data_IF_035788932251
#
_entry.id   IF_035788932251
#
_cell.length_a   1.000
_cell.length_b   1.000
_cell.length_c   1.000
_cell.angle_alpha   90.00
_cell.angle_beta   90.00
_cell.angle_gamma   90.00
#
_symmetry.space_group_name_H-M   'P 1'
#
loop_
_entity.id
_entity.type
_entity.pdbx_description
1 polymer ?
#
# COMPACT_ATOMS: atom_id res chain seq x y z
N UNK A 1 -11.60 -15.40 2.66
CA UNK A 1 -10.91 -14.69 1.62
C UNK A 1 -9.84 -15.58 1.20
N UNK A 2 -9.90 -15.45 -0.34
CA UNK A 2 -8.44 -15.58 -1.15
C UNK A 2 -7.92 -14.54 -1.28
N UNK A 3 -7.15 -14.55 -1.01
CA UNK A 3 -5.55 -13.06 -0.75
C UNK A 3 -5.19 -13.42 -2.36
N UNK A 4 -5.82 -13.18 -3.14
CA UNK A 4 -5.69 -12.80 -4.38
C UNK A 4 -4.67 -11.93 -4.37
N UNK A 5 -3.62 -12.03 -5.98
CA UNK A 5 -2.96 -10.73 -6.66
C UNK A 5 -3.78 -10.34 -7.44
N UNK A 6 -4.28 -8.68 -7.43
CA UNK A 6 -5.29 -8.40 -8.28
C UNK A 6 -4.00 -7.58 -9.40
N UNK A 7 -5.00 -7.39 -10.62
CA UNK A 7 -4.13 -6.43 -11.69
C UNK A 7 -4.71 -5.50 -12.28
N UNK A 8 -4.89 -4.47 -12.12
CA UNK A 8 -6.14 -3.34 -12.08
C UNK A 8 -5.69 -2.46 -13.52
N UNK A 9 -6.57 -1.19 -13.74
CA UNK A 9 -5.61 -0.03 -14.49
C UNK A 9 -6.30 1.34 -13.50
N UNK A 10 -5.16 1.99 -13.40
CA UNK A 10 -5.34 3.38 -12.85
C UNK A 10 -6.67 3.95 -13.26
N UNK A 11 -8.07 3.78 -12.23
CA UNK A 11 -9.08 4.72 -12.36
C UNK A 11 -9.11 6.10 -12.01
N UNK A 12 -8.25 6.52 -10.92
CA UNK A 12 -8.65 7.38 -10.20
C UNK A 12 -7.49 8.47 -9.66
N UNK A 13 -6.04 7.65 -10.29
CA UNK A 13 -4.91 8.46 -9.97
C UNK A 13 -4.29 8.67 -11.44
N UNK A 14 -3.79 9.72 -12.02
CA UNK A 14 -3.34 9.86 -13.53
C UNK A 14 -1.91 9.06 -13.24
N UNK A 15 -1.09 9.31 -12.39
CA UNK A 15 0.33 8.40 -11.99
C UNK A 15 0.45 8.36 -11.01
N UNK A 16 1.61 7.18 -10.38
CA UNK A 16 1.24 6.99 -9.31
C UNK A 16 2.91 7.33 -7.51
N UNK A 17 2.29 8.55 -8.40
CA UNK A 17 2.94 9.91 -7.28
C UNK A 17 2.11 9.84 -6.03
N UNK A 18 2.79 10.40 -5.05
CA UNK A 18 2.18 10.06 -3.55
C UNK A 18 0.66 10.86 -3.60
N UNK A 19 0.59 12.06 -4.08
CA UNK A 19 -0.76 12.82 -4.43
C UNK A 19 -1.96 11.78 -4.85
N UNK A 20 -1.23 11.32 -6.19
CA UNK A 20 -2.59 10.74 -6.81
C UNK A 20 -3.11 9.56 -6.31
N UNK A 21 -2.06 8.47 -6.09
CA UNK A 21 -2.02 7.58 -5.32
C UNK A 21 -3.08 7.54 -3.82
N UNK A 22 -2.85 8.87 -2.92
CA UNK A 22 -4.05 8.87 -1.74
C UNK A 22 -5.27 9.31 -2.36
N UNK A 23 -4.92 9.97 -3.58
CA UNK A 23 -6.67 10.69 -3.82
C UNK A 23 -7.21 9.50 -4.45
N UNK A 24 -6.26 8.33 -4.60
CA UNK A 24 -7.24 7.65 -5.73
C UNK A 24 -8.29 6.18 -4.94
N UNK A 25 -7.23 6.46 -3.72
CA UNK A 25 -7.63 5.65 -2.31
C UNK A 25 -8.44 6.40 -2.00
N UNK A 26 -8.43 7.52 -1.46
CA UNK A 26 -9.98 8.05 -0.84
C UNK A 26 -10.96 8.13 -1.75
N UNK A 27 -10.66 8.36 -2.95
CA UNK A 27 -11.96 8.52 -3.60
C UNK A 27 -12.76 7.14 -3.73
N UNK A 28 -11.63 5.49 -4.06
CA UNK A 28 -12.31 4.92 -3.79
C UNK A 28 -12.87 4.02 -2.62
N UNK A 29 -12.92 4.42 -1.35
CA UNK A 29 -13.42 4.38 -0.03
C UNK A 29 -14.39 4.98 0.09
N UNK A 30 -14.60 6.50 -0.23
CA UNK A 30 -15.80 7.44 -0.56
C UNK A 30 -16.72 6.88 -1.44
N UNK A 31 -16.54 6.33 -3.07
CA UNK A 31 -17.37 5.77 -3.55
C UNK A 31 -18.05 4.28 -2.77
N UNK A 32 -17.43 3.67 -2.03
CA UNK A 32 -18.26 2.47 -1.12
C UNK A 32 -18.70 2.79 -0.09
N UNK A 33 -19.18 4.39 0.32
CA UNK A 33 -19.68 4.92 1.48
C UNK A 33 -18.88 4.56 2.70
N UNK A 34 -17.53 4.66 2.38
CA UNK A 34 -16.86 4.63 3.89
C UNK A 34 -16.71 5.62 4.11
N UNK A 35 -16.54 6.79 5.35
CA UNK A 35 -15.92 8.36 5.80
C UNK A 35 -15.04 8.31 5.87
N UNK A 36 -14.39 9.25 5.18
CA UNK A 36 -12.88 9.16 5.53
C UNK A 36 -12.60 11.14 5.74
N UNK A 37 -11.42 11.19 6.23
CA UNK A 37 -10.48 12.23 6.80
C UNK A 37 -9.12 12.40 6.06
N UNK A 38 -9.05 13.34 5.39
CA UNK A 38 -7.68 14.14 4.89
C UNK A 38 -6.84 14.27 5.86
N UNK A 39 -5.81 14.29 5.72
CA UNK A 39 -4.48 14.69 6.88
C UNK A 39 -4.69 14.46 8.18
N UNK A 40 -5.66 13.63 8.88
CA UNK A 40 -5.95 13.92 10.08
C UNK A 40 -4.50 13.99 11.12
N UNK A 41 -5.05 15.15 11.97
CA UNK A 41 -3.97 15.38 12.76
C UNK A 41 -3.91 14.42 14.16
N UNK A 42 -2.65 13.28 14.16
CA UNK A 42 -2.07 12.80 15.61
C UNK A 42 -1.21 13.84 16.92
N UNK A 43 -1.36 12.79 17.88
CA UNK A 43 -0.44 13.70 18.93
C UNK A 43 1.03 13.65 18.80
N UNK A 44 1.56 14.63 18.81
CA UNK A 44 2.50 15.31 19.16
C UNK A 44 3.21 15.87 17.35
N UNK A 45 1.79 16.72 16.47
CA UNK A 45 1.81 17.20 15.49
C UNK A 45 2.62 16.02 14.11
N UNK A 46 1.86 15.31 14.29
CA UNK A 46 1.77 14.04 13.37
C UNK A 46 0.67 14.31 12.45
N UNK A 47 0.63 13.91 11.34
CA UNK A 47 -0.49 13.87 10.30
C UNK A 47 -0.59 12.17 9.43
N UNK A 48 -1.41 11.38 9.21
CA UNK A 48 -1.73 10.49 8.36
C UNK A 48 -1.91 10.96 7.36
N UNK A 49 -1.74 10.50 6.37
CA UNK A 49 -2.32 10.96 4.89
C UNK A 49 -4.17 10.68 4.80
N UNK A 50 -4.48 10.00 5.93
CA UNK A 50 -6.06 9.66 5.19
C UNK A 50 -6.26 9.05 6.72
N UNK A 51 -7.65 8.84 6.74
CA UNK A 51 -8.20 8.21 8.16
C UNK A 51 -9.52 7.34 7.42
N UNK A 52 -9.93 6.40 7.83
CA UNK A 52 -11.23 6.00 7.49
C UNK A 52 -12.18 5.28 8.58
N UNK A 53 -13.62 5.49 8.55
CA UNK A 53 -14.45 5.13 9.49
C UNK A 53 -14.80 3.75 9.02
N UNK A 54 -14.25 2.22 9.90
CA UNK A 54 -14.51 1.53 9.49
C UNK A 54 -15.26 1.05 11.04
N UNK A 55 -16.91 0.23 10.88
CA UNK A 55 -17.73 0.81 12.21
C UNK A 55 -18.02 1.18 13.11
N UNK A 56 -17.76 2.65 13.05
CA UNK A 56 -17.44 3.88 13.94
C UNK A 56 -15.89 3.52 14.51
N UNK A 57 -14.89 2.57 13.83
CA UNK A 57 -13.35 3.01 14.60
C UNK A 57 -12.44 3.65 13.44
N UNK A 58 -11.56 4.63 13.63
CA UNK A 58 -11.21 4.92 12.89
C UNK A 58 -9.79 3.96 12.86
N UNK A 59 -9.04 4.04 11.38
CA UNK A 59 -8.01 3.52 11.08
C UNK A 59 -7.30 4.42 9.78
N UNK A 60 -6.26 4.43 10.69
CA UNK A 60 -5.12 5.50 9.83
C UNK A 60 -4.33 4.52 8.71
N UNK A 61 -3.95 5.72 7.95
CA UNK A 61 -3.56 5.28 6.73
C UNK A 61 -2.47 6.30 6.26
N UNK A 62 -1.13 5.48 6.12
CA UNK A 62 -0.13 5.99 5.81
C UNK A 62 0.52 5.76 4.34
N UNK A 63 0.69 6.49 3.31
CA UNK A 63 0.65 5.97 1.90
C UNK A 63 2.47 6.36 1.67
N UNK A 64 3.60 5.64 1.21
CA UNK A 64 4.32 5.37 0.83
C UNK A 64 4.54 5.39 -0.28
N UNK A 65 4.88 6.37 -1.25
CA UNK A 65 5.48 5.97 -2.99
C UNK A 65 6.92 6.22 -3.06
N UNK A 66 7.56 5.38 -3.95
CA UNK A 66 8.69 5.52 -4.35
C UNK A 66 8.96 6.44 -5.46
N UNK A 67 9.57 7.57 -5.12
CA UNK A 67 10.06 8.26 -6.09
C UNK A 67 10.91 7.60 -7.65
N UNK A 68 9.98 7.91 -8.44
CA UNK A 68 10.76 7.46 -9.91
C UNK A 68 12.41 7.33 -9.72
N UNK A 69 12.97 7.61 -9.22
CA UNK A 69 14.17 7.98 -9.62
C UNK A 69 15.34 6.55 -10.06
N UNK A 70 15.75 6.24 -11.03
CA UNK A 70 16.30 4.99 -11.73
C UNK A 70 17.48 4.81 -11.28
N UNK A 71 17.69 5.10 -9.92
CA UNK A 71 18.71 4.57 -9.54
C UNK A 71 19.45 2.91 -9.62
N UNK A 72 20.20 2.47 -10.91
CA UNK A 72 20.71 1.50 -11.00
C UNK A 72 21.80 1.22 -10.08
N UNK A 73 21.35 0.20 -8.83
CA UNK A 73 21.39 -0.13 -7.40
C UNK A 73 22.42 -1.59 -8.36
N UNK A 74 23.74 -1.20 -8.58
CA UNK A 74 24.93 -2.43 -8.50
C UNK A 74 24.43 -3.70 -7.70
N UNK A 75 24.18 -4.80 -8.07
CA UNK A 75 24.67 -6.14 -7.36
C UNK A 75 23.95 -6.62 -5.83
N UNK A 76 22.77 -5.91 -5.43
CA UNK A 76 21.84 -6.79 -5.00
C UNK A 76 20.91 -7.63 -5.87
N UNK A 77 20.21 -8.70 -5.11
CA UNK A 77 19.37 -9.77 -5.45
C UNK A 77 17.95 -8.92 -5.79
N UNK A 78 17.35 -9.35 -7.12
CA UNK A 78 15.91 -8.60 -6.95
C UNK A 78 15.17 -8.55 -5.80
N UNK A 79 15.47 -10.02 -5.12
CA UNK A 79 14.74 -10.02 -4.00
C UNK A 79 15.14 -9.73 -2.88
N UNK A 80 16.60 -9.19 -2.42
CA UNK A 80 17.36 -8.76 -1.59
C UNK A 80 16.98 -6.98 -1.75
N UNK A 81 16.97 -6.51 -2.60
CA UNK A 81 16.09 -4.90 -2.99
C UNK A 81 14.78 -4.61 -2.87
N UNK A 82 14.28 -5.17 -2.87
CA UNK A 82 12.59 -5.61 -2.77
C UNK A 82 12.30 -5.65 -1.34
N UNK A 83 12.57 -6.26 -0.76
CA UNK A 83 12.53 -6.39 1.18
C UNK A 83 13.22 -5.09 1.56
N UNK A 84 14.62 -4.44 1.18
CA UNK A 84 14.73 -3.71 2.03
C UNK A 84 14.22 -2.28 1.33
N UNK A 85 13.71 -2.16 0.25
CA UNK A 85 12.68 -1.30 0.09
C UNK A 85 11.54 -1.03 1.24
N UNK A 86 10.60 -2.23 1.16
CA UNK A 86 9.50 -2.26 2.03
C UNK A 86 9.82 -2.43 3.66
N UNK A 87 10.88 -2.91 3.92
CA UNK A 87 11.16 -2.31 5.33
C UNK A 87 11.34 -0.90 5.48
N UNK A 88 12.28 -0.60 4.73
CA UNK A 88 12.55 1.23 4.84
C UNK A 88 11.00 1.13 4.35
N UNK A 89 10.29 1.61 3.52
CA UNK A 89 9.24 2.13 3.82
C UNK A 89 8.10 2.41 4.58
N UNK A 90 8.18 1.02 5.36
CA UNK A 90 6.98 0.67 6.25
C UNK A 90 8.06 1.42 7.64
N UNK A 91 9.47 1.10 7.62
CA UNK A 91 10.04 2.20 8.99
C UNK A 91 9.38 3.71 9.14
N UNK A 92 9.26 4.12 7.81
CA UNK A 92 8.85 5.53 8.08
C UNK A 92 7.62 5.81 8.05
N UNK A 93 6.77 4.73 7.44
CA UNK A 93 5.45 4.62 8.25
C UNK A 93 5.01 4.70 9.47
N UNK A 94 5.71 3.95 9.82
CA UNK A 94 5.38 3.72 11.22
C UNK A 94 5.97 4.86 12.40
N UNK A 95 6.86 5.60 11.99
CA UNK A 95 7.29 7.02 12.34
C UNK A 95 5.79 8.29 12.38
N UNK A 96 5.16 7.79 11.71
CA UNK A 96 3.91 8.47 11.45
C UNK A 96 2.48 8.46 12.21
N UNK A 97 2.43 6.97 11.65
CA UNK A 97 1.29 6.56 12.45
C UNK A 97 1.16 6.39 13.89
N UNK A 98 -0.36 6.62 14.48
CA UNK A 98 -0.61 6.22 15.84
C UNK A 98 -0.21 4.72 16.64
N UNK A 99 0.54 5.03 17.81
CA UNK A 99 0.95 3.85 18.38
C UNK A 99 -0.44 2.51 18.69
N UNK A 100 -1.40 3.29 19.30
CA UNK A 100 -1.92 2.56 20.03
C UNK A 100 -4.03 2.50 18.97
N UNK A 101 -3.51 3.18 18.04
CA UNK A 101 -4.91 2.94 16.97
C UNK A 101 -4.71 2.07 16.05
N UNK A 102 -5.68 1.23 15.46
CA UNK A 102 -5.77 1.04 14.30
C UNK A 102 -5.07 1.71 12.95
N UNK A 103 -4.24 1.08 12.29
CA UNK A 103 -3.35 1.36 11.52
C UNK A 103 -2.97 0.39 9.61
N UNK A 104 -3.19 0.93 8.80
CA UNK A 104 -2.88 0.57 7.94
C UNK A 104 -1.58 1.22 7.00
N UNK A 105 -0.69 0.04 6.48
CA UNK A 105 0.49 0.79 5.64
C UNK A 105 0.07 0.66 4.26
N UNK A 106 0.18 1.81 3.32
CA UNK A 106 0.33 1.43 2.00
C UNK A 106 1.71 2.13 1.49
N UNK A 107 2.30 0.59 0.67
CA UNK A 107 3.13 0.97 -0.17
C UNK A 107 3.13 1.25 -2.19
N UNK A 108 3.66 2.09 -2.43
CA UNK A 108 3.30 1.99 -4.26
C UNK A 108 5.29 1.66 -3.74
N UNK A 109 5.23 0.57 -4.54
CA UNK A 109 6.92 0.15 -5.02
C UNK A 109 7.27 0.95 -6.21
N UNK A 110 8.67 0.81 -6.27
CA UNK A 110 9.11 1.52 -7.84
C UNK A 110 8.56 0.43 -8.82
N UNK A 111 8.16 1.63 -10.27
CA UNK A 111 7.85 0.95 -11.69
C UNK A 111 8.10 -0.24 -12.06
N UNK A 112 7.44 -1.15 -12.57
CA UNK A 112 8.05 -2.43 -13.11
C UNK A 112 8.15 -2.64 -14.24
N UNK A 113 9.31 -2.91 -14.99
CA UNK A 113 9.13 -3.25 -16.48
C UNK A 113 8.14 -3.89 -17.41
N UNK A 114 7.43 -4.62 -16.39
CA UNK A 114 5.82 -5.24 -17.05
C UNK A 114 5.25 -5.92 -16.04
N UNK A 115 4.05 -6.83 -16.59
CA UNK A 115 3.08 -6.90 -15.50
C UNK A 115 3.27 -8.03 -14.84
N UNK A 116 4.23 -9.15 -15.74
CA UNK A 116 4.89 -10.29 -14.85
C UNK A 116 5.86 -9.83 -13.91
N UNK A 117 6.44 -9.41 -14.12
CA UNK A 117 7.48 -8.24 -12.72
C UNK A 117 6.49 -7.64 -12.09
N UNK A 118 5.75 -6.61 -12.10
CA UNK A 118 4.87 -6.55 -11.03
C UNK A 118 4.18 -7.23 -9.85
N UNK A 119 3.82 -8.08 -10.97
CA UNK A 119 2.64 -9.45 -10.04
C UNK A 119 4.01 -10.32 -9.13
N UNK A 120 5.16 -10.65 -9.96
CA UNK A 120 6.53 -10.86 -9.03
C UNK A 120 6.37 -10.33 -7.70
N UNK A 121 7.31 -9.25 -7.70
CA UNK A 121 7.20 -8.11 -7.09
C UNK A 121 6.20 -8.66 -5.65
N UNK A 122 4.87 -8.38 -5.92
CA UNK A 122 3.74 -8.92 -5.29
C UNK A 122 3.96 -10.14 -4.62
N UNK A 123 4.13 -11.47 -5.02
CA UNK A 123 4.17 -12.56 -4.87
C UNK A 123 5.36 -12.90 -3.93
N UNK A 124 6.33 -11.77 -4.26
CA UNK A 124 7.63 -12.22 -3.32
C UNK A 124 7.47 -11.16 -2.01
N UNK A 125 6.53 -10.06 -1.76
CA UNK A 125 6.73 -9.60 -0.86
C UNK A 125 5.58 -9.91 0.38
N UNK A 126 4.89 -11.05 -0.29
CA UNK A 126 3.84 -11.97 0.45
C UNK A 126 4.71 -12.99 0.87
N UNK A 127 5.87 -13.81 0.28
CA UNK A 127 6.70 -14.53 1.40
C UNK A 127 7.79 -13.97 2.24
N UNK A 128 7.60 -12.50 2.54
CA UNK A 128 8.01 -11.91 3.39
C UNK A 128 7.72 -11.46 4.52
N UNK A 129 5.86 -11.91 4.58
CA UNK A 129 5.33 -11.62 5.69
C UNK A 129 5.46 -11.44 6.77
N UNK A 130 6.66 -12.30 7.45
CA UNK A 130 6.98 -12.49 8.90
C UNK A 130 7.87 -11.83 9.03
N UNK A 131 8.66 -11.17 8.00
CA UNK A 131 9.74 -10.36 8.28
C UNK A 131 9.59 -8.46 8.35
N UNK A 132 7.97 -8.47 7.98
CA UNK A 132 7.86 -7.41 7.67
C UNK A 132 6.76 -7.22 9.06
N UNK A 133 6.12 -7.96 9.64
CA UNK A 133 5.61 -7.72 10.77
C UNK A 133 6.26 -8.40 11.97
N UNK A 134 7.17 -8.64 11.86
CA UNK A 134 8.26 -8.85 12.78
C UNK A 134 8.84 -8.06 14.07
N UNK A 135 8.04 -7.71 14.53
CA UNK A 135 8.11 -6.87 16.43
C UNK A 135 7.12 -5.80 16.18
N UNK A 136 6.22 -5.29 16.79
CA UNK A 136 5.96 -4.64 18.18
C UNK A 136 5.29 -3.55 17.15
N UNK A 137 4.27 -4.18 16.38
CA UNK A 137 3.05 -3.16 16.28
C UNK A 137 2.23 -3.78 15.93
N UNK A 138 1.32 -4.09 16.74
CA UNK A 138 -0.16 -4.56 17.64
C UNK A 138 -0.70 -3.89 16.55
N UNK A 139 -1.37 -2.94 16.10
CA UNK A 139 -2.27 -2.38 16.11
C UNK A 139 -2.31 -1.86 14.17
N UNK A 140 -1.20 -2.95 13.44
CA UNK A 140 -0.43 -2.46 11.97
C UNK A 140 -1.60 -3.62 11.33
N UNK A 141 -3.15 -2.99 11.15
CA UNK A 141 -3.89 -4.65 10.49
C UNK A 141 -3.48 -5.20 9.45
N UNK A 142 -2.10 -4.41 8.70
CA UNK A 142 -1.53 -5.09 7.30
C UNK A 142 -0.91 -4.04 6.62
N UNK A 143 -0.22 -4.48 5.09
CA UNK A 143 0.00 -3.95 4.59
C UNK A 143 0.02 -4.01 2.67
N UNK A 144 -0.66 -2.64 2.74
CA UNK A 144 -1.02 -2.82 0.97
C UNK A 144 -0.21 -2.51 0.24
N UNK A 145 0.21 -3.16 -0.85
CA UNK A 145 1.37 -3.44 -1.85
C UNK A 145 0.36 -2.97 -3.02
N UNK A 146 1.08 -2.04 -3.80
CA UNK A 146 0.78 -1.55 -5.42
C UNK A 146 2.13 -1.53 -5.87
N UNK A 147 2.14 -2.10 -7.58
CA UNK A 147 3.82 -2.48 -7.91
C UNK A 147 3.12 -2.14 -9.68
N UNK A 148 3.18 -0.80 -9.89
CA UNK A 148 2.68 -0.02 -11.33
C UNK A 148 3.64 -0.75 -12.42
N UNK A 149 2.94 -0.29 -13.55
CA UNK A 149 3.84 -1.13 -14.74
C UNK A 149 2.90 -0.29 -15.65
N UNK A 150 3.68 -0.06 -16.78
CA UNK A 150 3.32 0.14 -18.30
C UNK A 150 2.51 -0.55 -18.98
N UNK A 151 1.42 -0.82 -19.12
CA UNK A 151 0.84 -1.34 -20.11
C UNK A 151 0.84 -1.12 -21.17
N UNK A 152 -0.37 -1.73 -22.28
CA UNK A 152 -0.66 -0.76 -23.51
C UNK A 152 -2.50 -1.21 -23.67
N UNK A 153 -3.42 0.05 -23.86
CA UNK A 153 -4.92 -0.07 -24.31
C UNK A 153 -4.34 0.38 -25.99
N UNK A 154 -5.09 -0.30 -26.28
CA UNK A 154 -5.39 -0.02 -28.34
C UNK A 154 -3.59 1.11 -28.54
N UNK A 155 -2.75 0.32 -28.15
CA UNK A 155 -1.41 1.10 -28.60
C UNK A 155 -1.22 2.06 -28.08
N UNK A 156 -1.90 2.73 -26.93
CA UNK A 156 -1.58 3.90 -26.22
C UNK A 156 -0.91 3.23 -24.85
N UNK A 157 0.05 4.09 -24.16
CA UNK A 157 0.90 3.22 -23.41
C UNK A 157 -0.20 3.76 -22.09
N UNK A 158 -0.99 3.10 -21.07
CA UNK A 158 -1.57 2.69 -20.03
C UNK A 158 -1.09 2.57 -18.38
N UNK A 159 -1.14 3.15 -17.88
CA UNK A 159 -1.06 2.82 -16.48
C UNK A 159 -1.67 1.98 -16.08
N UNK A 160 -1.27 0.85 -15.21
CA UNK A 160 -1.50 0.14 -14.55
C UNK A 160 -0.87 -0.18 -13.18
N UNK A 161 -1.70 -1.81 -12.63
CA UNK A 161 -0.80 -1.66 -10.96
C UNK A 161 -1.67 -3.40 -10.88
N UNK A 162 -0.24 -4.10 -10.32
CA UNK A 162 -0.73 -5.09 -9.50
C UNK A 162 -0.56 -4.93 -7.84
N UNK A 163 -1.75 -5.43 -7.07
CA UNK A 163 -1.78 -5.25 -5.59
C UNK A 163 -2.16 -6.50 -4.89
N UNK A 164 -1.55 -6.22 -3.93
CA UNK A 164 -2.28 -7.43 -2.73
C UNK A 164 -2.03 -6.17 -1.55
N UNK A 165 -3.51 -7.00 -0.60
CA UNK A 165 -3.51 -6.65 0.97
C UNK A 165 -2.53 -8.11 1.29
N UNK A 166 -1.51 -7.32 2.17
CA UNK A 166 -1.02 -8.24 2.98
C UNK A 166 -1.36 -8.59 4.41
N UNK A 167 -2.25 -9.17 4.86
CA UNK A 167 -2.48 -8.56 6.47
C UNK A 167 -1.71 -9.15 7.64
N UNK A 168 -1.51 -8.62 8.94
CA UNK A 168 -0.94 -8.64 9.75
C UNK A 168 -1.22 -10.68 10.36
N UNK A 169 -0.23 -11.31 10.10
CA UNK A 169 -0.15 -13.01 10.38
C UNK A 169 -0.52 -12.67 12.02
N UNK A 170 0.36 -11.22 12.49
CA UNK A 170 0.16 -11.33 14.35
C UNK A 170 -1.10 -10.56 15.21
N UNK A 171 -2.22 -10.63 14.32
CA UNK A 171 -3.47 -10.12 14.47
C UNK A 171 -4.58 -11.12 14.25
N UNK A 172 -5.32 -11.21 15.01
CA UNK A 172 -6.95 -12.19 14.43
C UNK A 172 -7.45 -11.54 13.52
N UNK A 173 -7.79 -12.11 12.42
CA UNK A 173 -8.60 -12.26 11.13
C UNK A 173 -9.75 -10.91 11.66
N UNK A 174 -9.36 -9.43 11.45
CA UNK A 174 -10.62 -9.08 11.46
C UNK A 174 -11.67 -8.63 10.29
N UNK A 175 -12.31 -8.20 10.18
CA UNK A 175 -13.85 -7.60 9.43
C UNK A 175 -13.71 -6.12 8.89
N UNK A 176 -12.94 -5.72 9.84
CA UNK A 176 -12.33 -4.76 8.75
C UNK A 176 -10.98 -4.82 7.78
N UNK A 177 -10.21 -5.72 7.93
CA UNK A 177 -9.04 -5.45 6.37
C UNK A 177 -10.14 -6.35 4.96
N UNK A 178 -11.17 -7.27 5.69
CA UNK A 178 -11.59 -7.23 4.16
C UNK A 178 -12.85 -6.30 3.34
N UNK A 179 -13.09 -4.96 4.81
CA UNK A 179 -13.64 -4.06 4.35
C UNK A 179 -12.43 -2.94 3.40
N UNK A 180 -11.15 -3.09 4.31
CA UNK A 180 -10.24 -2.48 3.54
C UNK A 180 -9.56 -2.80 1.94
N UNK A 181 -9.74 -3.84 1.59
CA UNK A 181 -9.27 -4.99 0.66
C UNK A 181 -9.47 -5.17 -0.73
N UNK A 182 -10.49 -3.66 -0.68
CA UNK A 182 -11.54 -3.66 -1.75
C UNK A 182 -10.87 -1.96 -3.10
N UNK A 183 -9.48 -1.79 -1.92
CA UNK A 183 -9.36 -0.94 -2.72
C UNK A 183 -8.84 -0.76 -4.25
N UNK A 184 -9.35 0.64 -5.56
CA UNK A 184 -8.88 0.59 -6.84
C UNK A 184 -7.84 2.07 -6.86
N UNK A 185 -7.16 2.06 -7.25
CA UNK A 185 -6.72 3.59 -7.78
C UNK A 185 -6.76 3.79 -8.89
#
# INVERSE_FOLDING_TARGET
>A
MKSGIYVSRLKYAANFDHKAVVSGIARSYSQRGIAIRSEPSLPGGKHADLAVSLDNVWTYIEVKTRAHSAERRKRASFRQDLLREILRLRAHSLKQLPKKESSLVVLSTSVSPSRRKAVSKIALARSFTNRIFDHGNEKILGLMIFAPFQGRLNSLPEWQYASALIPNPNLERSNELDKLAGVQL
#
